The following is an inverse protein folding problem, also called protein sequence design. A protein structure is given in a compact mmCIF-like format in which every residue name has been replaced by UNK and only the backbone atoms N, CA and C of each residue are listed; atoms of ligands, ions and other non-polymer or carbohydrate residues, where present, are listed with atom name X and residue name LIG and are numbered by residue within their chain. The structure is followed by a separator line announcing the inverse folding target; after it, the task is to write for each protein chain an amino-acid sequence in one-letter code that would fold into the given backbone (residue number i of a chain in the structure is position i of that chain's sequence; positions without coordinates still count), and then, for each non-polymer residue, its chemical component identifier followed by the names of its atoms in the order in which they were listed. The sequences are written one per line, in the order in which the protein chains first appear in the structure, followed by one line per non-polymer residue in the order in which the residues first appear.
data_IF_271753961972
#
_entry.id   IF_271753961972
#
_cell.length_a   1.000
_cell.length_b   1.000
_cell.length_c   1.000
_cell.angle_alpha   90.00
_cell.angle_beta   90.00
_cell.angle_gamma   90.00
#
_symmetry.space_group_name_H-M   'P 1'
#
loop_
_entity.id
_entity.type
_entity.pdbx_description
1 polymer ?
#
# COMPACT_ATOMS: atom_id res chain seq x y z
N UNK A 1 -9.17 -8.50 6.27
CA UNK A 1 -8.87 -7.75 5.37
C UNK A 1 -6.99 -7.54 4.79
N UNK A 2 -6.80 -6.78 3.93
CA UNK A 2 -5.45 -6.61 3.63
C UNK A 2 -5.14 -4.87 3.80
N UNK A 3 -4.26 -4.55 4.44
CA UNK A 3 -3.89 -3.07 3.10
C UNK A 3 -2.68 -3.03 3.39
N UNK A 4 -2.04 -2.15 2.14
CA UNK A 4 -1.14 -1.56 1.51
C UNK A 4 -0.81 -0.26 2.64
N UNK A 5 -0.08 0.24 3.17
CA UNK A 5 0.12 1.53 3.82
C UNK A 5 0.85 2.37 2.89
N UNK A 6 0.65 3.37 2.81
CA UNK A 6 1.77 4.85 2.21
C UNK A 6 2.38 5.00 3.38
N UNK A 7 3.75 5.72 3.35
CA UNK A 7 4.54 6.18 3.75
C UNK A 7 3.66 6.95 4.80
N UNK A 8 3.26 8.34 4.08
CA UNK A 8 2.42 9.33 4.67
C UNK A 8 1.53 8.75 5.70
N UNK A 9 0.96 7.62 5.85
CA UNK A 9 0.12 6.72 6.94
C UNK A 9 1.06 6.42 8.07
N UNK A 10 2.57 5.56 7.76
CA UNK A 10 3.01 5.39 8.71
C UNK A 10 3.83 6.31 9.00
N UNK A 11 4.13 7.43 8.59
CA UNK A 11 5.03 8.68 9.06
C UNK A 11 3.73 9.13 9.84
N UNK A 12 2.75 9.47 10.41
CA UNK A 12 1.83 10.08 10.71
C UNK A 12 1.46 9.14 11.84
N UNK A 13 1.46 7.72 12.21
CA UNK A 13 1.01 7.06 13.16
C UNK A 13 2.50 6.91 14.16
N UNK A 14 3.84 7.27 13.75
CA UNK A 14 5.11 7.43 14.15
C UNK A 14 5.16 9.01 14.83
N UNK A 15 4.57 9.88 14.17
CA UNK A 15 4.63 11.35 14.29
C UNK A 15 3.87 11.22 16.10
N UNK A 16 2.48 10.32 16.31
CA UNK A 16 1.43 10.25 17.18
C UNK A 16 2.30 9.91 18.33
N UNK A 17 3.54 8.28 17.80
CA UNK A 17 4.12 7.61 19.26
C UNK A 17 5.14 8.10 19.49
N UNK A 18 5.70 9.68 19.19
CA UNK A 18 6.72 10.59 19.52
C UNK A 18 6.26 11.54 20.01
N UNK A 19 4.57 11.71 20.34
CA UNK A 19 4.12 12.58 21.36
C UNK A 19 4.08 14.24 20.65
N UNK A 20 4.17 13.78 19.16
CA UNK A 20 3.51 14.70 18.53
C UNK A 20 2.07 15.50 18.74
N UNK A 21 1.44 16.54 18.24
CA UNK A 21 0.38 16.90 17.91
C UNK A 21 -0.71 16.04 17.82
N UNK A 22 -1.91 15.53 18.32
CA UNK A 22 -2.93 14.96 17.77
C UNK A 22 -3.85 15.20 16.60
N UNK A 23 -3.53 15.49 15.45
CA UNK A 23 -4.29 15.83 14.87
C UNK A 23 -5.31 14.74 14.22
N UNK A 24 -6.25 15.04 13.26
CA UNK A 24 -7.33 14.11 13.25
C UNK A 24 -6.01 12.40 12.60
N UNK A 25 -5.76 13.00 11.67
CA UNK A 25 -4.93 12.06 10.81
C UNK A 25 -3.68 11.18 11.58
N UNK A 26 -3.70 11.73 11.94
CA UNK A 26 -2.33 11.04 13.46
C UNK A 26 -3.13 9.97 14.04
N UNK A 27 -4.45 10.78 15.06
CA UNK A 27 -5.18 9.55 15.65
C UNK A 27 -5.42 8.55 14.99
N UNK A 28 -6.22 8.39 13.39
CA UNK A 28 -7.03 7.79 12.78
C UNK A 28 -5.57 6.58 12.41
N UNK A 29 -4.21 7.23 12.08
CA UNK A 29 -2.94 6.66 11.85
C UNK A 29 -2.83 5.63 13.00
N UNK A 30 -3.06 5.90 14.28
CA UNK A 30 -2.55 5.29 15.75
C UNK A 30 -3.82 4.20 15.74
N UNK A 31 -4.87 5.09 15.77
CA UNK A 31 -6.09 3.87 15.61
C UNK A 31 -5.94 2.87 14.67
N UNK A 32 -5.17 2.98 13.37
CA UNK A 32 -5.54 2.04 12.81
C UNK A 32 -4.98 0.70 13.25
N UNK A 33 -3.41 1.27 13.23
CA UNK A 33 -2.40 0.15 13.78
C UNK A 33 -2.56 -0.77 15.35
N UNK A 34 -3.50 -0.20 15.92
CA UNK A 34 -3.99 -0.46 17.40
C UNK A 34 -4.80 -1.30 17.31
N UNK A 35 -6.26 -1.34 16.19
CA UNK A 35 -7.28 -1.97 16.07
C UNK A 35 -6.87 -3.12 15.09
N UNK A 36 -6.09 -3.25 14.02
CA UNK A 36 -6.10 -3.67 12.67
C UNK A 36 -4.91 -4.98 13.31
N UNK A 37 -5.39 -5.99 12.93
CA UNK A 37 -4.42 -7.10 13.56
C UNK A 37 -3.16 -7.11 12.31
N UNK A 38 -2.02 -7.05 12.75
CA UNK A 38 -0.47 -7.42 12.00
C UNK A 38 -0.62 -8.00 10.76
N UNK A 39 -1.10 -9.03 10.22
CA UNK A 39 -1.32 -9.43 9.38
C UNK A 39 -1.89 -9.51 8.46
N UNK A 40 -2.94 -8.10 8.62
CA UNK A 40 -3.62 -7.23 7.37
C UNK A 40 -3.25 -5.98 7.02
N UNK A 41 -1.49 -5.33 7.86
CA UNK A 41 -0.75 -4.79 7.80
C UNK A 41 0.65 -4.37 6.84
N UNK A 42 0.23 -3.87 5.75
CA UNK A 42 1.32 -4.40 4.65
C UNK A 42 2.16 -2.99 4.46
N UNK A 43 3.47 -2.57 4.21
CA UNK A 43 4.07 -1.64 3.96
C UNK A 43 4.93 -2.08 2.93
N UNK A 44 5.36 -1.33 2.00
CA UNK A 44 6.82 -1.59 1.09
C UNK A 44 8.34 -1.44 1.52
N UNK A 45 8.39 -2.43 0.72
CA UNK A 45 10.23 -2.59 1.69
C UNK A 45 11.16 -1.25 1.47
N UNK A 46 10.29 -0.20 1.09
CA UNK A 46 11.12 1.06 0.85
C UNK A 46 10.31 1.97 2.73
N UNK A 47 9.66 1.76 2.47
CA UNK A 47 8.98 2.01 4.17
C UNK A 47 9.46 1.38 5.17
N UNK A 48 9.64 0.18 4.75
CA UNK A 48 10.61 -1.04 6.17
C UNK A 48 11.86 -0.61 6.38
N UNK A 49 12.61 -0.36 5.38
CA UNK A 49 14.00 0.50 4.91
C UNK A 49 14.31 1.02 6.15
N UNK A 50 13.67 2.09 5.98
CA UNK A 50 13.38 3.42 6.34
C UNK A 50 13.03 3.50 8.10
N UNK A 51 12.15 2.71 8.03
CA UNK A 51 12.08 2.69 9.48
C UNK A 51 12.94 2.14 10.41
N UNK A 52 13.59 0.71 9.79
CA UNK A 52 14.67 -0.38 10.31
C UNK A 52 15.80 0.22 10.66
N UNK A 53 16.26 1.55 9.49
CA UNK A 53 17.64 1.56 8.84
C UNK A 53 17.83 3.35 9.32
N UNK A 54 16.90 3.94 8.69
CA UNK A 54 17.30 5.54 8.94
C UNK A 54 16.23 6.14 10.21
N UNK A 55 15.39 5.66 10.45
CA UNK A 55 14.97 6.25 12.01
C UNK A 55 14.85 5.51 12.74
N UNK A 56 15.98 6.00 13.45
CA UNK A 56 16.81 5.26 15.15
C UNK A 56 16.25 5.70 16.16
N UNK A 57 15.06 5.58 16.37
CA UNK A 57 14.18 5.28 17.68
C UNK A 57 13.33 4.27 17.34
N UNK A 58 12.98 3.64 18.91
CA UNK A 58 12.25 2.65 19.00
C UNK A 58 11.03 2.05 18.50
N UNK A 59 10.02 3.46 18.53
CA UNK A 59 8.71 3.54 17.45
C UNK A 59 8.66 3.14 16.47
N UNK A 60 10.13 3.63 15.42
CA UNK A 60 10.05 2.98 14.32
C UNK A 60 10.44 1.18 14.34
N UNK A 61 10.72 0.62 15.50
CA UNK A 61 11.51 -0.60 15.48
C UNK A 61 9.82 -1.44 15.78
N UNK A 62 8.98 -0.61 16.91
CA UNK A 62 7.94 -1.00 16.79
C UNK A 62 7.13 -1.22 15.51
N UNK A 63 6.70 -0.18 15.04
CA UNK A 63 5.84 -0.25 13.65
C UNK A 63 6.49 -0.88 12.64
N UNK A 64 7.54 -1.21 12.34
CA UNK A 64 8.03 -2.33 11.66
C UNK A 64 7.80 -3.78 12.02
N UNK A 65 8.01 -3.99 13.04
CA UNK A 65 7.41 -5.41 14.11
C UNK A 65 6.04 -5.78 13.77
N UNK A 66 5.02 -4.35 13.11
CA UNK A 66 3.87 -4.41 13.66
C UNK A 66 3.10 -4.22 12.23
N UNK A 67 3.97 -4.58 10.87
CA UNK A 67 3.83 -4.67 9.85
C UNK A 67 4.26 -5.75 8.80
N UNK A 68 3.99 -6.25 7.93
CA UNK A 68 4.55 -7.50 6.64
C UNK A 68 4.99 -6.71 5.65
N UNK A 69 6.01 -6.99 5.29
CA UNK A 69 6.03 -6.34 4.05
C UNK A 69 5.86 -7.10 2.61
N UNK A 70 5.57 -5.66 2.33
CA UNK A 70 4.67 -6.46 0.57
C UNK A 70 5.69 -6.63 -0.37
N UNK A 71 5.97 -7.58 -1.39
CA UNK A 71 7.16 -7.92 -1.60
C UNK A 71 6.87 -7.51 -3.57
N UNK A 72 7.23 -6.69 -4.43
CA UNK A 72 7.29 -7.01 -5.76
C UNK A 72 7.00 -8.18 -6.73
N UNK A 73 6.36 -8.53 -7.41
CA UNK A 73 6.56 -9.88 -8.32
C UNK A 73 6.80 -9.54 -9.80
N UNK A 74 6.62 -10.23 -10.33
CA UNK A 74 7.13 -10.30 -12.41
C UNK A 74 6.01 -8.92 -12.60
N UNK A 75 4.76 -9.28 -11.93
CA UNK A 75 3.95 -8.23 -13.06
C UNK A 75 4.22 -7.06 -12.10
N UNK A 76 4.56 -6.87 -11.91
CA UNK A 76 4.53 -5.49 -10.87
C UNK A 76 5.03 -4.01 -11.43
N UNK A 77 5.87 -4.04 -12.32
CA UNK A 77 7.03 -3.38 -12.77
C UNK A 77 6.07 -3.27 -14.12
N UNK A 78 5.71 -4.12 -14.82
CA UNK A 78 4.81 -4.10 -16.02
C UNK A 78 3.59 -3.51 -16.21
N UNK A 79 2.92 -3.58 -14.33
CA UNK A 79 1.69 -3.03 -14.45
C UNK A 79 1.73 -1.28 -13.69
N UNK A 80 2.81 -0.73 -13.41
CA UNK A 80 3.45 0.48 -12.93
C UNK A 80 4.00 1.26 -14.24
N UNK A 81 4.35 0.55 -15.03
CA UNK A 81 5.02 1.07 -16.27
C UNK A 81 2.81 1.56 -16.92
N UNK A 82 2.84 0.84 -17.08
CA UNK A 82 0.87 1.08 -17.83
C UNK A 82 -0.08 2.22 -16.74
N UNK A 83 0.37 2.36 -15.73
CA UNK A 83 -0.37 3.00 -14.92
C UNK A 83 0.24 4.57 -14.68
N UNK A 84 1.49 4.59 -15.17
CA UNK A 84 2.41 6.11 -15.17
C UNK A 84 2.26 6.53 -17.23
N UNK A 85 1.58 5.72 -17.80
CA UNK A 85 1.06 5.69 -19.49
C UNK A 85 -0.24 6.77 -19.03
N UNK A 86 -1.28 6.32 -17.94
CA UNK A 86 -2.39 7.01 -17.31
C UNK A 86 -1.82 7.86 -16.56
N UNK A 87 -0.68 8.34 -16.49
CA UNK A 87 -0.42 10.21 -15.88
C UNK A 87 -0.39 10.25 -14.12
N UNK A 88 -0.28 8.44 -13.99
CA UNK A 88 0.26 8.10 -12.15
C UNK A 88 1.81 8.91 -11.98
N UNK A 89 2.20 9.50 -10.92
CA UNK A 89 3.79 9.54 -10.82
C UNK A 89 4.17 8.33 -10.45
N UNK A 90 6.07 8.13 -10.56
CA UNK A 90 6.57 7.11 -10.52
C UNK A 90 6.42 6.21 -9.21
N UNK A 91 6.15 6.68 -7.88
CA UNK A 91 6.33 6.44 -6.65
C UNK A 91 4.67 6.06 -6.92
N UNK A 92 3.78 6.14 -6.91
CA UNK A 92 2.15 6.04 -7.11
C UNK A 92 2.00 4.98 -7.91
N UNK A 93 2.26 5.16 -9.22
CA UNK A 93 2.41 3.72 -10.00
C UNK A 93 3.08 2.52 -9.37
N UNK A 94 4.10 2.56 -8.62
CA UNK A 94 4.80 1.41 -8.39
C UNK A 94 4.03 1.36 -6.77
N UNK A 95 3.40 1.88 -6.11
CA UNK A 95 2.47 1.14 -5.10
C UNK A 95 1.22 0.63 -5.36
N UNK A 96 0.55 1.33 -6.42
CA UNK A 96 -0.51 0.97 -6.16
C UNK A 96 -0.39 -0.34 -7.50
N UNK A 97 0.71 -0.99 -8.09
CA UNK A 97 1.00 -1.76 -9.03
C UNK A 97 1.57 -2.83 -7.40
N UNK A 98 2.39 -2.62 -6.65
CA UNK A 98 2.71 -3.50 -5.29
C UNK A 98 1.19 -4.00 -5.02
N UNK A 99 0.18 -2.64 -4.43
CA UNK A 99 -0.66 -2.81 -4.10
C UNK A 99 -1.95 -4.03 -4.97
N UNK A 100 -1.59 -4.07 -6.30
CA UNK A 100 -2.16 -4.94 -7.23
C UNK A 100 -1.69 -6.39 -7.26
N UNK A 101 -0.14 -6.23 -7.34
CA UNK A 101 0.39 -7.93 -7.77
C UNK A 101 1.31 -8.12 -6.69
N UNK A 102 1.61 -7.19 -5.63
CA UNK A 102 2.69 -7.75 -4.72
C UNK A 102 2.39 -8.81 -3.54
N UNK A 103 3.14 -9.14 -2.89
CA UNK A 103 3.10 -10.40 -2.21
C UNK A 103 3.53 -10.44 -0.99
N UNK A 104 3.01 -11.33 0.02
CA UNK A 104 3.78 -11.42 1.14
C UNK A 104 5.42 -12.18 1.49
N UNK A 105 5.46 -12.79 0.31
CA UNK A 105 6.94 -13.36 0.61
C UNK A 105 7.05 -13.33 -1.44
N UNK A 106 8.76 -13.36 -1.41
CA UNK A 106 9.40 -13.28 -2.92
C UNK A 106 9.49 -14.25 -3.55
N UNK A 107 8.75 -15.89 -2.99
CA UNK A 107 9.04 -16.77 -3.76
C UNK A 107 8.02 -18.03 -3.39
N UNK A 108 7.04 -17.70 -2.24
CA UNK A 108 5.67 -18.38 -1.97
C UNK A 108 5.19 -17.99 -1.60
N UNK A 109 4.93 -16.51 -1.75
CA UNK A 109 3.71 -15.82 -1.07
C UNK A 109 2.20 -16.26 -1.51
N UNK A 110 1.60 -16.33 0.12
CA UNK A 110 0.40 -16.58 0.08
C UNK A 110 -0.92 -15.88 -0.54
N UNK A 111 -0.20 -14.35 -0.58
CA UNK A 111 -0.88 -13.52 -1.17
C UNK A 111 -1.37 -12.91 -2.49
N UNK A 112 -1.89 -12.29 -3.53
CA UNK A 112 -1.84 -11.70 -4.29
C UNK A 112 -2.09 -10.44 -4.23
N UNK A 113 -2.04 -9.01 -4.19
CA UNK A 113 -2.31 -8.01 -4.30
C UNK A 113 -2.81 -7.64 -2.12
N UNK A 114 -3.00 -6.71 -1.82
CA UNK A 114 -4.11 -6.21 -1.11
C UNK A 114 -5.47 -5.77 -1.21
N UNK A 115 -6.44 -5.54 -0.26
CA UNK A 115 -8.19 -5.54 -0.69
C UNK A 115 -7.92 -3.79 -0.74
N UNK A 116 -7.11 -2.84 -0.26
CA UNK A 116 -6.75 -1.46 -0.21
C UNK A 116 -5.96 -1.13 0.05
N UNK A 117 -5.38 -0.35 -0.51
CA UNK A 117 -4.00 0.99 -0.52
C UNK A 117 -4.65 2.08 0.37
N UNK A 118 -3.69 2.66 1.39
CA UNK A 118 -3.91 3.68 2.36
C UNK A 118 -3.12 4.79 2.12
N UNK A 119 -3.54 6.08 1.95
CA UNK A 119 -2.98 7.13 2.12
C UNK A 119 -3.54 8.43 1.94
N UNK A 120 -2.76 9.61 2.97
CA UNK A 120 -3.26 10.83 2.78
C UNK A 120 -2.94 11.60 1.50
N UNK A 121 -2.63 10.95 0.87
CA UNK A 121 -2.70 11.79 -0.77
C UNK A 121 -4.00 11.94 -1.58
N UNK A 122 -4.71 12.69 -1.15
CA UNK A 122 -6.31 13.48 -1.67
C UNK A 122 -6.01 13.49 -3.72
N UNK A 123 -5.22 13.96 -3.89
CA UNK A 123 -4.96 14.23 -5.34
C UNK A 123 -5.03 12.58 -5.96
N UNK A 124 -4.18 11.79 -5.06
CA UNK A 124 -3.78 10.55 -5.92
C UNK A 124 -4.97 9.78 -5.60
N UNK A 125 -6.16 9.80 -4.87
CA UNK A 125 -7.47 9.01 -3.85
C UNK A 125 -8.39 9.58 -6.03
N UNK A 126 -8.55 10.78 -5.77
CA UNK A 126 -9.07 11.78 -7.18
C UNK A 126 -9.07 10.86 -8.13
N UNK A 127 -7.63 11.03 -8.65
CA UNK A 127 -6.38 10.55 -9.77
C UNK A 127 -7.64 9.52 -9.87
N UNK A 128 -7.17 8.54 -9.07
CA UNK A 128 -7.68 6.84 -8.78
C UNK A 128 -8.91 6.57 -9.21
N UNK A 129 -10.06 7.12 -8.57
CA UNK A 129 -10.96 7.10 -8.73
C UNK A 129 -12.01 7.57 -10.24
N UNK A 130 -11.13 9.22 -10.50
CA UNK A 130 -11.93 9.65 -12.10
C UNK A 130 -11.37 8.48 -12.98
N UNK A 131 -10.25 7.62 -12.90
CA UNK A 131 -9.74 7.07 -13.90
C UNK A 131 -10.11 5.49 -13.76
N UNK A 132 -10.82 5.23 -12.97
CA UNK A 132 -10.93 3.68 -12.38
C UNK A 132 -11.28 3.10 -13.14
N UNK A 133 -12.77 3.05 -14.47
CA UNK A 133 -13.26 2.24 -15.65
C UNK A 133 -11.93 2.11 -16.56
N UNK A 134 -11.19 3.04 -16.89
CA UNK A 134 -10.06 3.01 -17.81
C UNK A 134 -9.11 1.74 -17.25
N UNK A 135 -8.33 2.24 -15.97
CA UNK A 135 -7.84 0.99 -15.15
C UNK A 135 -7.67 -0.27 -15.07
N UNK A 136 -9.11 -0.70 -14.51
CA UNK A 136 -9.80 -1.89 -14.27
C UNK A 136 -9.87 -2.46 -15.67
N UNK A 137 -10.60 -2.13 -16.94
CA UNK A 137 -10.67 -2.56 -18.35
C UNK A 137 -9.26 -3.06 -18.81
N UNK A 138 -8.20 -2.02 -18.48
CA UNK A 138 -6.66 -2.68 -18.59
C UNK A 138 -6.27 -3.56 -17.69
N UNK A 139 -6.29 -3.85 -16.57
CA UNK A 139 -6.11 -4.26 -15.65
C UNK A 139 -6.66 -5.50 -16.29
N UNK A 140 -7.84 -5.95 -16.49
CA UNK A 140 -8.70 -7.08 -17.06
C UNK A 140 -8.06 -7.64 -18.37
N UNK A 141 -7.41 -6.82 -18.86
CA UNK A 141 -7.22 -7.15 -19.98
C UNK A 141 -5.66 -7.48 -20.36
N UNK A 142 -5.20 -7.35 -19.20
CA UNK A 142 -3.57 -7.80 -18.86
C UNK A 142 -3.90 -8.68 -18.30
N UNK A 143 -4.78 -9.49 -17.21
CA UNK A 143 -4.68 -10.56 -16.37
C UNK A 143 -5.00 -11.66 -17.28
N UNK A 144 -5.86 -11.33 -18.31
CA UNK A 144 -7.12 -12.53 -18.77
C UNK A 144 -6.11 -13.32 -19.88
N UNK A 145 -4.53 -13.29 -19.58
CA UNK A 145 -3.47 -13.92 -20.38
C UNK A 145 -2.44 -14.21 -19.96
N UNK A 146 -2.60 -14.05 -18.38
CA UNK A 146 -1.51 -14.34 -17.39
C UNK A 146 -2.02 -15.79 -16.88
N UNK A 147 -0.57 -16.45 -16.57
CA UNK A 147 -1.21 -17.85 -15.59
C UNK A 147 -1.44 -17.57 -14.03
N UNK A 148 -2.08 -18.43 -13.22
CA UNK A 148 -2.16 -18.43 -12.30
C UNK A 148 -1.05 -18.49 -11.43
N UNK A 149 -0.96 -17.43 -10.62
CA UNK A 149 -1.84 -16.78 -9.71
C UNK A 149 -2.64 -15.79 -10.48
N UNK A 150 -1.73 -14.95 -11.45
CA UNK A 150 -2.09 -13.72 -11.66
C UNK A 150 -2.90 -13.01 -12.75
N UNK A 151 -3.74 -14.10 -13.10
CA UNK A 151 -5.19 -13.73 -13.71
C UNK A 151 -5.48 -13.19 -12.59
N UNK A 152 -5.56 -13.80 -11.00
CA UNK A 152 -6.48 -13.21 -10.31
C UNK A 152 -5.83 -11.92 -9.34
N UNK A 153 -5.22 -10.79 -10.26
CA UNK A 153 -4.62 -9.90 -9.69
C UNK A 153 -6.25 -9.04 -9.84
N UNK A 154 -6.51 -8.03 -8.69
CA UNK A 154 -7.71 -7.13 -8.60
C UNK A 154 -6.51 -5.56 -8.29
N UNK A 155 -7.77 -4.59 -8.66
CA UNK A 155 -7.40 -3.37 -8.00
C UNK A 155 -7.78 -3.18 -6.70
N UNK A 156 -6.66 -2.61 -5.95
CA UNK A 156 -7.15 -2.17 -4.30
C UNK A 156 -8.70 -1.08 -4.16
N UNK A 157 -8.83 -0.69 -3.36
CA UNK A 157 -9.70 0.35 -3.10
C UNK A 157 -8.47 1.21 -2.81
N UNK A 158 -8.52 2.40 -3.48
CA UNK A 158 -7.88 4.01 -3.05
C UNK A 158 -8.72 4.64 -2.10
N UNK A 159 -7.89 4.27 -0.42
CA UNK A 159 -8.68 5.34 0.13
C UNK A 159 -7.77 5.83 1.51
N UNK A 160 -8.41 6.79 2.15
CA UNK A 160 -7.71 7.04 3.79
C UNK A 160 -8.18 6.39 4.95
N UNK A 161 -7.20 6.47 6.03
CA UNK A 161 -7.44 5.40 7.06
C UNK A 161 -8.89 6.03 7.72
N UNK A 162 -9.67 7.22 7.19
CA UNK A 162 -10.59 6.92 7.84
C UNK A 162 -11.81 6.44 7.39
N UNK A 163 -11.66 6.02 6.07
CA UNK A 163 -12.62 5.56 4.87
C UNK A 163 -12.70 4.09 5.50
N UNK A 164 -11.68 3.44 6.37
CA UNK A 164 -11.75 1.93 7.06
C UNK A 164 -11.95 1.50 8.49
N UNK A 165 -12.23 2.80 9.55
CA UNK A 165 -12.15 2.65 10.97
C UNK A 165 -13.30 2.54 11.16
#
# INVERSE_FOLDING_TARGET
MRYLLDKSVVRRCLRGLLGGTLTEDVQQSLILFTNLPEASLYISLETFHILTHIVKVPQGRFLADQTQVLYPVRYTRRWARRLREMNFGREDAYLLSLATFGTDRIKQGHILGVHAFLTYDERMIRQFHARFPLIEARLKRMTAQLNPPYCFARLPRVCTPADVL
#
